data_IF_512142411024
#
_entry.id   IF_512142411024
#
_cell.length_a   1.000
_cell.length_b   1.000
_cell.length_c   1.000
_cell.angle_alpha   90.00
_cell.angle_beta   90.00
_cell.angle_gamma   90.00
#
_symmetry.space_group_name_H-M   'P 1'
#
loop_
_entity.id
_entity.type
_entity.pdbx_description
1 polymer ?
#
# COMPACT_ATOMS: atom_id res chain seq x y z
N UNK A 1 -72.47 19.29 35.80
CA UNK A 1 -73.57 20.04 34.77
C UNK A 1 -72.71 19.80 33.86
N UNK A 2 -72.68 18.90 32.32
CA UNK A 2 -72.20 18.73 30.88
C UNK A 2 -71.08 18.33 31.11
N UNK A 3 -71.46 16.77 30.63
CA UNK A 3 -70.82 16.41 29.21
C UNK A 3 -69.50 16.47 28.16
N UNK A 4 -69.13 14.76 27.85
CA UNK A 4 -68.98 14.30 26.20
C UNK A 4 -68.16 13.48 26.60
N UNK A 5 -69.13 12.21 26.53
CA UNK A 5 -68.95 11.10 25.21
C UNK A 5 -67.83 10.51 24.49
N UNK A 6 -67.06 9.67 25.14
CA UNK A 6 -67.24 8.69 24.45
C UNK A 6 -66.22 8.30 22.94
N UNK A 7 -65.37 7.19 22.64
CA UNK A 7 -65.08 6.51 21.44
C UNK A 7 -63.77 6.74 20.48
N UNK A 8 -63.06 5.51 20.35
CA UNK A 8 -62.53 5.18 18.98
C UNK A 8 -60.52 5.03 19.71
N UNK A 9 -60.45 4.27 19.73
CA UNK A 9 -59.23 2.72 19.32
C UNK A 9 -58.73 3.43 17.97
N UNK A 10 -57.33 3.57 18.07
CA UNK A 10 -56.31 2.00 17.10
C UNK A 10 -55.79 3.19 16.00
N UNK A 11 -54.24 2.71 16.67
CA UNK A 11 -53.31 3.19 15.66
C UNK A 11 -52.53 4.34 15.72
N UNK A 12 -51.02 4.63 15.37
CA UNK A 12 -50.24 3.92 14.92
C UNK A 12 -48.96 3.69 15.63
N UNK A 13 -48.00 3.03 16.33
CA UNK A 13 -46.22 2.57 16.57
C UNK A 13 -45.64 3.51 15.33
N UNK A 14 -45.35 4.70 15.14
CA UNK A 14 -44.17 5.05 14.15
C UNK A 14 -42.72 4.66 14.98
N UNK A 15 -42.53 3.49 14.81
CA UNK A 15 -41.00 3.28 14.67
C UNK A 15 -39.98 4.02 14.29
N UNK A 16 -39.61 4.72 15.00
CA UNK A 16 -38.16 5.49 14.84
C UNK A 16 -37.09 4.88 14.50
N UNK A 17 -36.81 4.45 13.18
CA UNK A 17 -35.43 3.98 12.60
C UNK A 17 -34.65 5.25 12.59
N UNK A 18 -33.86 5.05 13.36
CA UNK A 18 -32.12 6.20 13.38
C UNK A 18 -31.59 5.68 12.63
N UNK A 19 -31.56 5.77 11.13
CA UNK A 19 -30.20 5.17 10.05
C UNK A 19 -29.66 5.66 10.29
N UNK A 20 -28.52 5.26 11.25
CA UNK A 20 -26.81 5.55 11.52
C UNK A 20 -26.29 5.32 10.03
N UNK A 21 -26.17 6.32 8.98
CA UNK A 21 -25.30 6.38 8.09
C UNK A 21 -24.09 6.34 8.75
N UNK A 22 -23.32 5.96 8.96
CA UNK A 22 -21.74 6.11 9.14
C UNK A 22 -21.12 6.83 7.82
N UNK A 23 -20.85 8.06 7.91
CA UNK A 23 -20.46 8.76 7.19
C UNK A 23 -19.00 8.33 6.89
N UNK A 24 -18.13 7.78 6.20
CA UNK A 24 -16.88 8.02 6.00
C UNK A 24 -16.91 9.25 5.64
N UNK A 25 -15.78 9.83 6.52
CA UNK A 25 -14.77 11.47 7.16
C UNK A 25 -14.12 11.12 6.00
N UNK A 26 -14.02 11.72 5.04
CA UNK A 26 -12.62 11.16 3.95
C UNK A 26 -11.79 12.92 4.82
N UNK A 27 -10.71 12.75 5.43
CA UNK A 27 -10.13 13.47 5.85
C UNK A 27 -8.93 14.02 4.64
N UNK A 28 -9.93 15.07 3.61
CA UNK A 28 -8.51 15.33 2.42
C UNK A 28 -8.26 16.28 3.19
N UNK A 29 -6.40 17.02 3.13
CA UNK A 29 -5.76 17.68 4.10
C UNK A 29 -5.98 18.91 2.99
N UNK A 30 -6.52 20.28 4.01
CA UNK A 30 -7.14 21.31 3.13
C UNK A 30 -5.62 22.49 3.21
N UNK A 31 -5.12 22.28 1.62
CA UNK A 31 -3.73 22.77 2.04
C UNK A 31 -4.21 24.07 1.27
N UNK A 32 -3.54 24.97 2.48
CA UNK A 32 -3.81 26.68 2.41
C UNK A 32 -2.59 26.73 1.66
N UNK A 33 -2.44 27.65 0.54
CA UNK A 33 -1.41 27.99 0.62
C UNK A 33 -1.37 29.59 0.24
N UNK A 34 -1.03 30.67 0.91
CA UNK A 34 -0.74 32.41 1.20
C UNK A 34 0.44 32.82 0.26
N UNK A 35 0.03 33.70 -0.48
CA UNK A 35 0.69 34.29 -1.52
C UNK A 35 0.95 36.10 -0.87
N UNK A 36 2.06 36.35 -1.03
CA UNK A 36 1.82 37.70 -0.94
C UNK A 36 3.05 38.23 -1.55
N UNK A 37 2.99 39.06 -2.66
CA UNK A 37 3.39 39.78 -3.93
C UNK A 37 3.72 41.00 -3.89
N UNK A 38 4.68 41.36 -2.87
CA UNK A 38 5.34 43.05 -2.03
C UNK A 38 3.30 43.91 -1.82
N UNK A 39 2.45 43.05 -1.38
CA UNK A 39 1.00 43.74 -0.63
C UNK A 39 0.55 44.22 -1.99
N UNK A 40 0.24 43.30 -3.22
CA UNK A 40 -0.80 43.75 -4.03
C UNK A 40 -1.34 42.74 -4.36
N UNK A 41 -2.51 42.25 -4.01
CA UNK A 41 -3.49 40.96 -4.11
C UNK A 41 -3.48 40.50 -6.04
N UNK A 42 -3.87 41.78 -6.87
CA UNK A 42 -3.98 41.52 -8.07
C UNK A 42 -2.18 41.23 -8.93
N UNK A 43 -1.06 40.83 -8.04
CA UNK A 43 -0.17 40.43 -8.47
C UNK A 43 -0.19 38.68 -8.47
N UNK A 44 -0.78 37.95 -7.47
CA UNK A 44 -1.46 36.88 -7.77
C UNK A 44 -2.63 36.40 -8.83
N UNK A 45 -2.79 37.44 -9.07
CA UNK A 45 -3.51 36.87 -10.49
C UNK A 45 -2.86 36.32 -11.54
N UNK A 46 -1.56 37.12 -11.75
CA UNK A 46 -0.46 37.62 -12.93
C UNK A 46 0.09 36.15 -13.51
N UNK A 47 0.60 35.58 -11.74
CA UNK A 47 1.88 34.41 -11.57
C UNK A 47 1.28 33.46 -10.52
N UNK A 48 1.10 32.10 -10.81
CA UNK A 48 1.11 31.04 -9.90
C UNK A 48 0.14 30.14 -9.90
N UNK A 49 0.55 29.13 -11.44
CA UNK A 49 -0.25 28.24 -11.00
C UNK A 49 0.46 26.98 -10.31
N UNK A 50 -0.67 27.12 -9.19
CA UNK A 50 0.32 26.12 -7.80
C UNK A 50 -0.27 24.89 -8.37
N UNK A 51 0.53 24.06 -8.95
CA UNK A 51 0.20 22.57 -9.32
C UNK A 51 0.34 21.47 -7.68
N UNK A 52 -0.92 21.15 -7.33
CA UNK A 52 -0.46 20.14 -6.33
C UNK A 52 -0.46 19.29 -6.86
N UNK A 53 0.63 18.33 -7.30
CA UNK A 53 1.02 17.10 -7.69
C UNK A 53 0.82 16.25 -6.27
N UNK A 54 -0.69 15.45 -6.46
CA UNK A 54 -0.73 14.27 -5.48
C UNK A 54 -0.91 13.05 -6.78
N UNK A 55 0.14 11.82 -6.03
CA UNK A 55 0.57 10.52 -7.09
C UNK A 55 -0.23 9.88 -5.26
N UNK A 56 -0.91 8.77 -6.05
CA UNK A 56 -0.94 7.56 -4.53
C UNK A 56 -0.42 6.51 -5.71
N UNK A 57 0.85 6.19 -5.19
CA UNK A 57 1.59 5.01 -5.88
C UNK A 57 0.67 3.39 -5.38
N UNK A 58 0.51 3.00 -6.51
CA UNK A 58 -0.25 1.63 -6.21
C UNK A 58 1.35 0.52 -5.46
N UNK A 59 0.26 -0.07 -4.97
CA UNK A 59 1.62 -1.89 -4.45
C UNK A 59 0.61 -2.82 -5.89
N UNK A 60 2.21 -3.69 -5.84
CA UNK A 60 1.45 -4.93 -6.56
C UNK A 60 2.01 -5.66 -5.80
N UNK A 61 1.63 -7.42 -6.19
CA UNK A 61 2.51 -8.30 -5.80
C UNK A 61 1.82 -9.32 -6.65
N UNK A 62 3.15 -9.84 -7.09
CA UNK A 62 3.35 -11.15 -8.01
C UNK A 62 3.94 -12.57 -7.24
N UNK A 63 4.21 -13.41 -7.64
CA UNK A 63 4.72 -14.57 -7.27
C UNK A 63 5.35 -15.01 -8.59
N UNK A 64 6.54 -16.18 -8.15
CA UNK A 64 7.59 -16.52 -9.09
C UNK A 64 7.66 -18.38 -8.58
N UNK A 65 7.85 -19.30 -9.29
CA UNK A 65 8.84 -20.55 -8.94
C UNK A 65 9.64 -20.45 -8.79
N UNK A 66 10.35 -20.44 -7.51
CA UNK A 66 11.68 -20.58 -7.09
C UNK A 66 12.87 -21.47 -8.18
N UNK A 67 12.22 -22.52 -8.63
CA UNK A 67 12.97 -23.29 -9.39
C UNK A 67 13.10 -22.73 -10.89
N UNK A 68 12.84 -21.86 -11.27
CA UNK A 68 12.96 -21.71 -12.64
C UNK A 68 12.59 -19.84 -12.92
N UNK A 69 12.08 -19.35 -12.02
CA UNK A 69 11.58 -17.64 -12.31
C UNK A 69 10.58 -17.71 -12.83
N UNK A 70 9.53 -18.49 -13.37
CA UNK A 70 8.50 -18.64 -14.06
C UNK A 70 7.13 -17.83 -13.27
N UNK A 71 6.27 -17.10 -13.56
CA UNK A 71 5.70 -16.36 -12.84
C UNK A 71 4.40 -17.06 -12.87
N UNK A 72 3.61 -17.00 -11.71
CA UNK A 72 2.47 -17.56 -11.41
C UNK A 72 1.24 -16.51 -11.54
N UNK A 73 0.20 -16.96 -12.18
CA UNK A 73 -1.22 -16.12 -11.70
C UNK A 73 -2.19 -16.50 -10.63
N UNK A 74 -2.74 -15.65 -10.27
CA UNK A 74 -3.53 -16.27 -9.33
C UNK A 74 -4.29 -16.90 -9.83
N UNK A 75 -4.84 -18.05 -8.76
CA UNK A 75 -5.71 -18.82 -9.34
C UNK A 75 -4.91 -20.08 -9.90
N UNK A 76 -3.94 -20.38 -10.09
CA UNK A 76 -3.04 -21.74 -10.74
C UNK A 76 -3.26 -22.49 -8.95
N UNK A 77 -2.96 -23.55 -9.67
CA UNK A 77 -2.78 -24.64 -8.63
C UNK A 77 -1.52 -25.59 -8.67
N UNK A 78 -0.98 -25.40 -7.55
CA UNK A 78 0.19 -25.78 -7.19
C UNK A 78 0.48 -27.21 -6.32
N UNK A 79 1.63 -27.91 -6.30
CA UNK A 79 1.57 -29.23 -5.43
C UNK A 79 2.00 -28.49 -4.25
N UNK A 80 1.56 -29.06 -3.03
CA UNK A 80 1.85 -28.49 -2.19
C UNK A 80 3.63 -28.82 -1.43
N UNK A 81 4.01 -27.91 -0.63
CA UNK A 81 6.05 -28.05 -0.60
C UNK A 81 6.53 -27.15 -1.71
N UNK A 82 5.55 -26.56 -2.79
CA UNK A 82 6.06 -25.68 -3.73
C UNK A 82 6.73 -24.74 -2.96
N UNK A 83 8.27 -23.99 -3.12
CA UNK A 83 8.61 -23.17 -2.81
C UNK A 83 8.59 -21.57 -3.88
N UNK A 84 7.85 -20.85 -3.32
CA UNK A 84 7.32 -19.22 -4.19
C UNK A 84 8.33 -18.47 -3.66
N UNK A 85 8.90 -17.75 -4.87
CA UNK A 85 9.11 -16.49 -4.47
C UNK A 85 7.93 -15.10 -4.44
N UNK A 86 7.57 -14.91 -3.84
CA UNK A 86 6.37 -13.20 -3.61
C UNK A 86 7.41 -11.97 -3.76
N UNK A 87 7.02 -11.45 -4.76
CA UNK A 87 7.47 -9.89 -5.24
C UNK A 87 6.29 -9.17 -4.95
N UNK A 88 6.61 -8.24 -4.09
CA UNK A 88 5.68 -6.77 -3.50
C UNK A 88 6.77 -5.86 -4.00
N UNK A 89 5.69 -4.61 -4.58
CA UNK A 89 6.44 -3.58 -5.37
C UNK A 89 5.82 -2.36 -5.53
N UNK A 90 6.05 -1.47 -5.66
CA UNK A 90 6.04 0.39 -5.45
C UNK A 90 6.57 0.71 -6.55
N UNK A 91 6.40 1.13 -8.02
CA UNK A 91 6.81 1.88 -8.68
C UNK A 91 6.73 3.28 -8.57
N UNK A 92 7.43 4.22 -8.31
CA UNK A 92 7.96 5.30 -8.25
C UNK A 92 8.16 6.36 -9.55
N UNK A 93 7.32 6.27 -9.79
CA UNK A 93 7.23 7.61 -11.13
C UNK A 93 7.18 9.10 -10.99
N UNK A 94 7.20 9.35 -9.76
CA UNK A 94 7.19 10.96 -9.47
C UNK A 94 9.05 11.61 -9.10
N UNK A 95 8.85 12.29 -9.69
CA UNK A 95 10.38 13.33 -9.83
C UNK A 95 10.90 13.41 -8.04
N UNK A 96 9.95 12.55 -6.98
CA UNK A 96 9.98 13.02 -5.87
C UNK A 96 10.13 11.60 -5.10
N UNK A 97 10.89 11.33 -3.90
CA UNK A 97 10.74 10.09 -2.91
C UNK A 97 9.40 10.11 -2.52
N UNK A 98 8.85 8.75 -2.46
CA UNK A 98 7.48 8.46 -1.38
C UNK A 98 8.02 8.38 -0.08
N UNK A 99 8.17 8.91 0.96
CA UNK A 99 9.09 8.72 2.33
C UNK A 99 8.37 7.90 3.26
N UNK A 100 8.90 7.21 4.53
CA UNK A 100 7.88 6.29 4.81
C UNK A 100 7.15 5.50 4.52
N UNK A 101 7.44 4.51 3.70
CA UNK A 101 7.20 3.79 3.06
C UNK A 101 6.70 2.17 4.19
N UNK A 102 5.49 2.05 4.09
CA UNK A 102 5.06 0.48 5.00
C UNK A 102 5.00 -0.34 4.14
N UNK A 103 5.44 -1.80 3.82
CA UNK A 103 4.77 -2.95 3.21
C UNK A 103 4.22 -3.99 4.34
N UNK A 104 2.87 -4.78 3.92
CA UNK A 104 2.75 -5.76 5.21
C UNK A 104 2.17 -6.78 4.45
N UNK A 105 2.54 -8.16 4.57
CA UNK A 105 1.91 -9.47 3.76
C UNK A 105 1.87 -10.72 5.04
N UNK A 106 0.23 -10.48 5.41
CA UNK A 106 0.71 -11.86 6.10
C UNK A 106 -0.05 -13.07 5.07
N UNK A 107 0.64 -13.91 5.30
CA UNK A 107 0.96 -15.68 4.79
C UNK A 107 -0.68 -16.35 5.26
N UNK A 108 -1.04 -16.87 4.29
CA UNK A 108 -1.94 -17.53 4.57
C UNK A 108 -2.14 -18.93 3.87
N UNK A 109 -2.03 -20.28 4.09
CA UNK A 109 -1.07 -21.41 3.16
C UNK A 109 -0.06 -21.64 2.63
N UNK A 110 0.87 -20.59 3.01
CA UNK A 110 2.16 -20.46 3.43
C UNK A 110 2.85 -20.60 4.44
N UNK A 111 4.10 -21.46 4.45
CA UNK A 111 5.04 -21.01 5.63
C UNK A 111 6.41 -20.84 5.17
N UNK A 112 6.91 -19.63 5.90
CA UNK A 112 7.67 -18.68 5.72
C UNK A 112 8.88 -18.87 5.43
N UNK A 113 9.99 -19.55 4.51
CA UNK A 113 11.18 -19.57 4.32
C UNK A 113 12.12 -18.75 5.15
N UNK A 114 12.89 -18.81 6.58
CA UNK A 114 13.57 -17.83 6.97
C UNK A 114 15.49 -17.43 5.91
N UNK A 115 15.17 -16.05 6.60
CA UNK A 115 16.59 -15.27 5.78
C UNK A 115 16.11 -15.62 4.44
N UNK A 116 14.88 -15.61 3.84
CA UNK A 116 15.05 -15.25 2.27
C UNK A 116 14.50 -13.58 1.76
N UNK A 117 14.13 -12.90 3.00
CA UNK A 117 13.55 -10.96 2.53
C UNK A 117 14.94 -10.77 2.07
N UNK A 118 14.21 -9.62 0.68
CA UNK A 118 15.35 -8.86 0.24
C UNK A 118 14.97 -7.36 -0.15
N UNK A 119 15.29 -6.64 0.36
CA UNK A 119 14.79 -5.21 -0.17
C UNK A 119 15.27 -4.36 -1.10
N UNK A 120 14.96 -4.21 -2.61
CA UNK A 120 15.88 -3.66 -3.69
C UNK A 120 15.07 -2.18 -3.43
N UNK A 121 15.59 -1.18 -4.37
CA UNK A 121 14.93 0.32 -4.22
C UNK A 121 16.65 1.18 -4.94
N UNK A 122 16.98 0.23 -5.99
CA UNK A 122 17.71 0.86 -7.10
C UNK A 122 17.11 0.79 -8.32
N UNK A 123 16.14 -0.03 -8.64
CA UNK A 123 15.75 -0.54 -9.92
C UNK A 123 14.68 0.58 -10.93
N UNK A 124 14.95 0.97 -11.97
CA UNK A 124 14.59 2.00 -12.43
C UNK A 124 12.81 1.87 -12.52
N UNK A 125 12.07 2.60 -12.29
CA UNK A 125 10.39 3.13 -12.45
C UNK A 125 10.21 2.22 -13.62
N UNK A 126 8.65 1.54 -13.51
CA UNK A 126 8.46 1.17 -15.30
C UNK A 126 7.92 2.18 -16.18
N UNK A 127 7.89 1.95 -17.39
CA UNK A 127 7.74 2.87 -18.11
C UNK A 127 6.17 3.57 -18.59
N UNK A 128 5.42 2.71 -18.24
CA UNK A 128 3.54 3.08 -17.86
C UNK A 128 3.43 3.25 -16.84
N UNK A 129 2.42 4.16 -16.69
CA UNK A 129 1.97 5.10 -15.04
C UNK A 129 0.73 3.72 -14.37
N UNK A 130 1.04 3.23 -13.44
CA UNK A 130 -0.26 2.72 -12.62
C UNK A 130 0.09 0.99 -13.09
N UNK A 131 1.30 0.53 -13.66
CA UNK A 131 1.33 -0.87 -13.80
C UNK A 131 3.02 -1.03 -14.47
N UNK A 132 3.49 -2.06 -14.29
CA UNK A 132 4.30 -3.07 -14.72
C UNK A 132 4.13 -3.30 -15.69
N UNK A 133 5.13 -3.91 -17.27
CA UNK A 133 4.38 -4.98 -18.10
C UNK A 133 5.08 -6.44 -17.18
N UNK A 134 4.86 -7.62 -17.67
CA UNK A 134 5.60 -8.63 -17.62
C UNK A 134 6.81 -9.17 -17.40
N UNK A 135 7.39 -8.32 -18.75
CA UNK A 135 8.81 -8.31 -18.96
C UNK A 135 9.63 -7.51 -17.39
N UNK A 136 9.11 -6.11 -17.58
CA UNK A 136 9.78 -4.92 -16.35
C UNK A 136 9.34 -5.44 -15.25
N UNK A 137 8.29 -6.89 -14.38
CA UNK A 137 7.75 -7.11 -12.98
C UNK A 137 9.36 -7.96 -12.77
N UNK A 138 9.21 -9.09 -13.71
CA UNK A 138 10.72 -9.71 -14.08
C UNK A 138 11.96 -9.44 -13.89
N UNK A 139 12.49 -8.48 -14.57
CA UNK A 139 13.25 -7.66 -14.10
C UNK A 139 13.63 -7.29 -12.80
N UNK A 140 12.72 -6.27 -11.97
CA UNK A 140 12.30 -6.07 -11.06
C UNK A 140 12.96 -7.36 -9.89
N UNK A 141 12.22 -8.58 -10.33
CA UNK A 141 12.10 -9.45 -9.00
C UNK A 141 13.56 -10.43 -9.84
N UNK A 142 14.07 -10.36 -10.77
CA UNK A 142 15.46 -10.46 -10.65
C UNK A 142 16.96 -9.94 -10.11
N UNK A 143 16.12 -8.56 -10.38
CA UNK A 143 17.44 -7.86 -9.55
C UNK A 143 17.03 -7.79 -7.97
N UNK A 144 15.69 -7.89 -7.48
CA UNK A 144 15.74 -8.13 -6.56
C UNK A 144 16.38 -8.91 -5.48
N UNK A 145 16.46 -10.18 -6.45
CA UNK A 145 16.77 -11.71 -6.03
C UNK A 145 18.34 -11.95 -6.05
N UNK A 146 19.43 -10.98 -6.35
CA UNK A 146 20.46 -10.20 -6.33
C UNK A 146 21.10 -9.49 -5.01
N UNK A 147 20.14 -8.82 -4.71
CA UNK A 147 20.31 -7.99 -3.60
C UNK A 147 20.63 -8.67 -1.95
N UNK A 148 21.58 -7.98 -1.21
CA UNK A 148 21.74 -9.13 0.52
C UNK A 148 20.32 -9.42 0.73
N UNK A 149 20.24 -10.66 1.48
CA UNK A 149 19.68 -10.73 2.40
C UNK A 149 18.95 -10.07 3.55
N UNK A 150 18.24 -9.70 4.02
CA UNK A 150 18.07 -9.18 5.53
C UNK A 150 18.07 -10.26 6.28
N UNK A 151 18.46 -9.96 7.73
CA UNK A 151 18.62 -11.08 9.13
C UNK A 151 17.20 -10.91 9.55
N UNK A 152 16.02 -11.17 8.70
CA UNK A 152 14.56 -10.69 9.40
C UNK A 152 14.44 -10.65 10.97
N UNK A 153 15.01 -9.60 11.46
CA UNK A 153 14.98 -9.11 12.85
C UNK A 153 14.23 -7.94 12.73
N UNK A 154 13.59 -7.86 13.85
CA UNK A 154 13.14 -6.34 14.18
C UNK A 154 14.37 -5.85 14.85
N UNK A 155 15.33 -5.02 14.34
CA UNK A 155 16.26 -3.78 14.64
C UNK A 155 16.90 -3.58 13.71
N UNK A 156 17.08 -2.60 13.21
CA UNK A 156 17.89 -1.81 12.08
C UNK A 156 17.88 -2.14 11.03
N UNK A 157 17.43 -3.40 10.79
CA UNK A 157 16.69 -4.21 9.47
C UNK A 157 15.59 -3.68 8.95
N UNK A 158 16.27 -3.61 6.94
CA UNK A 158 14.90 -3.13 6.04
C UNK A 158 13.74 -3.31 6.63
N UNK A 159 13.18 -5.01 6.48
CA UNK A 159 12.09 -5.98 7.03
C UNK A 159 12.28 -7.17 7.82
N UNK A 160 11.29 -7.08 8.01
CA UNK A 160 11.15 -7.85 9.13
C UNK A 160 10.46 -9.16 8.77
N UNK A 161 10.47 -10.29 9.97
CA UNK A 161 9.27 -11.83 9.78
C UNK A 161 8.86 -11.58 11.21
N UNK A 162 7.63 -11.75 11.25
CA UNK A 162 7.10 -11.67 12.91
C UNK A 162 5.77 -12.63 12.68
N UNK A 163 5.51 -13.48 13.30
CA UNK A 163 4.26 -14.66 13.39
C UNK A 163 3.81 -15.00 11.76
N UNK A 164 3.53 -14.20 11.22
CA UNK A 164 2.52 -15.02 10.00
C UNK A 164 2.73 -13.88 8.76
N UNK A 165 3.57 -12.82 9.37
CA UNK A 165 3.68 -11.81 8.91
C UNK A 165 5.29 -11.26 8.00
N UNK A 166 5.47 -10.66 6.89
CA UNK A 166 6.46 -10.19 6.50
C UNK A 166 6.18 -8.33 6.49
N UNK A 167 7.14 -7.92 6.77
CA UNK A 167 7.27 -6.29 6.97
C UNK A 167 8.38 -5.58 6.77
N UNK A 168 7.87 -4.71 6.10
CA UNK A 168 9.36 -3.55 5.35
C UNK A 168 8.85 -2.06 5.87
N UNK A 169 9.76 -1.75 6.66
CA UNK A 169 9.54 -0.10 6.68
C UNK A 169 9.18 -0.08 8.54
N UNK A 170 9.63 1.16 9.09
CA UNK A 170 9.30 1.56 10.38
C UNK A 170 8.11 1.78 11.03
N UNK A 171 7.45 2.38 10.12
CA UNK A 171 5.76 2.87 10.12
C UNK A 171 4.85 1.52 10.56
N UNK A 172 5.26 0.70 9.64
CA UNK A 172 4.54 -0.74 10.20
C UNK A 172 5.02 -1.51 11.30
N UNK A 173 6.37 -1.72 11.65
CA UNK A 173 7.21 -2.14 12.98
C UNK A 173 8.12 -1.11 12.96
N UNK A 174 8.18 -0.59 14.64
CA UNK A 174 8.95 0.01 15.43
C UNK A 174 10.03 -0.99 15.49
N UNK A 175 11.08 -0.24 15.02
CA UNK A 175 12.45 -1.24 14.98
C UNK A 175 13.46 -1.60 13.54
N UNK A 176 12.03 -1.56 12.43
CA UNK A 176 12.98 -1.62 11.36
C UNK A 176 13.32 -0.54 10.61
N UNK A 177 14.22 -0.15 10.18
CA UNK A 177 14.85 0.80 9.24
C UNK A 177 13.92 1.60 8.49
N UNK A 178 13.69 2.75 8.40
CA UNK A 178 12.83 3.74 7.43
C UNK A 178 12.72 3.41 6.08
N UNK A 179 11.84 2.70 5.14
CA UNK A 179 11.80 3.13 3.69
C UNK A 179 11.93 3.69 3.37
N UNK A 180 12.20 4.63 2.25
CA UNK A 180 11.75 5.45 1.07
C UNK A 180 11.76 4.81 -0.19
N UNK A 181 10.48 4.89 -1.14
CA UNK A 181 10.93 4.84 -2.34
C UNK A 181 11.19 5.64 -3.10
N UNK A 182 12.57 5.29 -3.31
CA UNK A 182 13.49 7.13 -3.80
C UNK A 182 12.29 7.38 -5.75
N UNK A 183 13.18 8.34 -5.91
CA UNK A 183 12.61 9.06 -7.25
C UNK A 183 12.61 8.43 -8.96
N UNK A 184 11.75 8.01 -9.33
CA UNK A 184 11.95 7.37 -10.54
C UNK A 184 12.75 6.05 -10.22
N UNK A 185 12.27 5.03 -9.23
CA UNK A 185 12.36 4.06 -9.00
C UNK A 185 11.67 3.21 -8.99
N UNK A 186 11.94 1.93 -8.59
CA UNK A 186 10.77 0.67 -7.63
C UNK A 186 11.74 0.11 -6.31
N UNK A 187 10.87 0.60 -5.37
CA UNK A 187 10.94 -0.16 -3.92
C UNK A 187 9.85 -1.67 -4.35
N UNK A 188 10.82 -2.27 -3.72
CA UNK A 188 10.74 -3.89 -4.17
C UNK A 188 11.05 -4.51 -2.88
N UNK A 189 10.06 -5.82 -2.36
CA UNK A 189 10.27 -6.75 -1.30
C UNK A 189 10.49 -8.05 -2.50
N UNK A 190 11.07 -8.99 -1.87
CA UNK A 190 10.90 -10.06 -1.95
C UNK A 190 11.22 -10.98 -0.86
N UNK A 191 10.22 -12.10 -1.27
CA UNK A 191 10.75 -12.94 0.16
C UNK A 191 10.30 -14.68 -0.26
N UNK A 192 10.45 -15.72 0.15
CA UNK A 192 10.58 -17.13 -0.12
C UNK A 192 9.27 -17.56 1.26
N UNK A 193 8.20 -18.29 0.34
CA UNK A 193 7.48 -19.29 1.19
C UNK A 193 6.77 -20.53 0.11
N UNK A 194 7.07 -21.25 0.86
CA UNK A 194 6.59 -22.79 0.60
C UNK A 194 4.86 -23.14 0.86
N UNK A 195 4.40 -24.08 0.27
CA UNK A 195 2.57 -23.72 0.17
C UNK A 195 2.67 -25.09 0.94
N UNK A 196 1.64 -25.10 1.84
CA UNK A 196 1.47 -25.98 3.51
C UNK A 196 0.69 -27.41 2.52
#
# INVERSE_FOLDING_TARGET
MKRQRKIAQRMAAFTLGVMLTLGTTVHAADNVGLGDIAGVDADLANSNVFTLLSSTPTLFKAAFLTADNTALTSGDTLPAGTSVDFLIYLSNEADLAVVDVGIQDNLVGFTYVPNSIRVLNTTAECATPLACTPAEELGIYNDARVVAISTDAINDDNASFTGTTVEVGNNVTAGNTQQDAAANVVLALVFTATLD
#
